data_IF_285221114732
#
_entry.id   IF_285221114732
#
_cell.length_a   1.000
_cell.length_b   1.000
_cell.length_c   1.000
_cell.angle_alpha   90.00
_cell.angle_beta   90.00
_cell.angle_gamma   90.00
#
_symmetry.space_group_name_H-M   'P 1'
#
loop_
_entity.id
_entity.type
_entity.pdbx_description
1 polymer ?
#
# COMPACT_ATOMS: atom_id res chain seq x y z
N UNK A 1 -20.59 -4.25 11.15
CA UNK A 1 -19.05 -4.34 11.96
C UNK A 1 -18.65 -5.75 11.90
N UNK A 2 -16.89 -5.59 11.90
CA UNK A 2 -16.42 -6.45 11.76
C UNK A 2 -16.37 -7.56 13.52
N UNK A 3 -15.52 -8.72 13.56
CA UNK A 3 -15.45 -9.23 14.66
C UNK A 3 -14.83 -8.92 15.70
N UNK A 4 -13.59 -8.59 15.07
CA UNK A 4 -12.72 -7.25 15.30
C UNK A 4 -13.18 -6.35 16.31
N UNK A 5 -13.91 -5.30 15.48
CA UNK A 5 -14.82 -4.19 15.95
C UNK A 5 -15.45 -4.73 17.12
N UNK A 6 -16.22 -5.70 17.03
CA UNK A 6 -17.28 -6.02 18.61
C UNK A 6 -16.78 -6.40 19.67
N UNK A 7 -15.41 -7.50 19.18
CA UNK A 7 -14.89 -7.77 19.96
C UNK A 7 -13.61 -6.53 20.80
N UNK A 8 -13.48 -5.30 20.58
CA UNK A 8 -12.78 -4.14 20.76
C UNK A 8 -13.84 -3.15 21.55
N UNK A 9 -15.15 -3.51 21.36
CA UNK A 9 -15.80 -2.08 21.93
C UNK A 9 -16.37 -3.20 23.04
N UNK A 10 -16.69 -4.15 23.24
CA UNK A 10 -16.45 -4.69 24.09
C UNK A 10 -15.65 -4.78 25.53
N UNK A 11 -14.17 -4.91 24.98
CA UNK A 11 -13.18 -4.65 26.07
C UNK A 11 -13.26 -3.24 26.82
N UNK A 12 -13.82 -2.13 25.71
CA UNK A 12 -14.00 -0.72 25.94
C UNK A 12 -15.45 -0.74 26.81
N UNK A 13 -16.27 -1.16 26.48
CA UNK A 13 -17.53 -1.24 27.39
C UNK A 13 -17.29 -1.50 29.08
N UNK A 14 -16.25 -2.79 28.83
CA UNK A 14 -15.73 -3.48 30.28
C UNK A 14 -14.58 -2.46 31.18
N UNK A 15 -14.10 -1.34 30.38
CA UNK A 15 -13.50 -0.51 31.06
C UNK A 15 -11.88 -1.10 31.37
N UNK A 16 -11.69 -1.77 30.06
CA UNK A 16 -10.12 -2.81 30.46
C UNK A 16 -9.54 -2.51 29.15
N UNK A 17 -8.03 -2.00 29.30
CA UNK A 17 -7.19 -1.75 28.02
C UNK A 17 -7.51 -3.01 26.94
N UNK A 18 -6.90 -2.14 25.77
CA UNK A 18 -6.80 -3.34 25.12
C UNK A 18 -5.19 -3.19 24.57
N UNK A 19 -4.14 -4.18 24.76
CA UNK A 19 -3.03 -4.05 23.41
C UNK A 19 -2.78 -4.16 22.33
N UNK A 20 -1.83 -3.01 21.65
CA UNK A 20 -2.11 -2.96 20.37
C UNK A 20 -0.68 -2.84 19.58
N UNK A 21 -0.21 -2.31 18.56
CA UNK A 21 0.57 -2.29 17.92
C UNK A 21 0.89 -1.91 16.64
N UNK A 22 1.81 -1.39 15.99
CA UNK A 22 2.00 -1.24 14.41
C UNK A 22 2.68 -2.21 13.79
N UNK A 23 3.11 -1.84 12.57
CA UNK A 23 3.67 -2.48 11.33
C UNK A 23 3.05 -3.66 11.03
N UNK A 24 1.89 -3.73 11.05
CA UNK A 24 0.70 -4.79 10.68
C UNK A 24 -1.08 -4.57 10.78
N UNK A 25 -0.80 -4.87 9.27
CA UNK A 25 -2.85 -4.90 9.40
C UNK A 25 -3.30 -5.06 10.62
N UNK A 26 -3.75 -6.24 10.98
CA UNK A 26 -3.77 -6.81 12.26
C UNK A 26 -4.10 -5.70 13.10
N UNK A 27 -2.72 -5.39 13.59
CA UNK A 27 -2.36 -4.81 14.69
C UNK A 27 -2.81 -3.44 14.55
N UNK A 28 -3.04 -2.58 13.77
CA UNK A 28 -2.81 -1.07 12.95
C UNK A 28 -4.54 -1.07 13.22
N UNK A 29 -5.58 -1.80 12.97
CA UNK A 29 -6.65 -1.64 12.52
C UNK A 29 -7.44 -1.78 14.08
N UNK A 30 -6.67 -2.31 15.02
CA UNK A 30 -7.42 -2.45 16.28
C UNK A 30 -6.61 -1.64 16.98
N UNK A 31 -5.60 -0.95 16.60
CA UNK A 31 -5.25 0.52 17.33
C UNK A 31 -6.07 1.53 16.76
N UNK A 32 -6.66 1.56 15.61
CA UNK A 32 -7.44 2.91 14.90
C UNK A 32 -9.06 2.64 15.63
N UNK A 33 -9.50 0.88 16.01
CA UNK A 33 -10.48 0.60 16.57
C UNK A 33 -10.94 1.43 17.56
N UNK A 34 -9.84 1.08 18.38
CA UNK A 34 -9.47 1.47 20.41
C UNK A 34 -9.84 2.97 20.10
N UNK A 35 -9.13 3.99 19.30
CA UNK A 35 -8.63 5.19 19.54
C UNK A 35 -10.31 5.46 18.71
N UNK A 36 -10.78 5.46 17.90
CA UNK A 36 -11.98 5.65 17.85
C UNK A 36 -13.37 5.65 18.62
N UNK A 37 -12.97 4.33 19.51
CA UNK A 37 -14.00 3.56 20.81
C UNK A 37 -13.63 4.89 21.70
N UNK A 38 -12.75 5.50 21.76
CA UNK A 38 -11.99 6.39 22.83
C UNK A 38 -11.94 5.08 24.12
N UNK A 39 -11.06 3.91 23.83
CA UNK A 39 -10.76 3.33 24.74
C UNK A 39 -9.36 3.53 25.12
N UNK A 40 -8.29 2.67 26.20
CA UNK A 40 -7.69 2.97 26.77
C UNK A 40 -6.69 1.55 26.13
N UNK A 41 -5.32 1.98 25.46
CA UNK A 41 -4.49 1.16 24.56
C UNK A 41 -2.86 1.22 24.93
N UNK A 42 -2.64 -0.01 25.31
CA UNK A 42 -0.97 -0.50 25.58
C UNK A 42 -0.59 -0.54 24.38
N UNK A 43 -0.09 0.50 23.33
CA UNK A 43 0.72 0.39 22.19
C UNK A 43 2.10 -0.15 22.45
N UNK A 44 2.71 -1.72 21.87
CA UNK A 44 3.62 -2.18 21.74
C UNK A 44 4.29 -1.86 20.55
N UNK A 45 5.18 -0.97 20.50
CA UNK A 45 6.00 -0.01 19.57
C UNK A 45 6.90 -1.09 19.21
N UNK A 46 7.57 -1.64 17.78
CA UNK A 46 9.19 -2.16 17.50
C UNK A 46 10.18 -1.12 17.09
N UNK A 47 11.52 -1.04 17.86
CA UNK A 47 12.06 -0.33 17.79
C UNK A 47 12.34 0.11 15.97
N UNK A 48 13.03 1.31 15.93
CA UNK A 48 13.18 1.70 14.31
C UNK A 48 14.61 2.14 14.25
N UNK A 49 15.43 1.88 13.45
CA UNK A 49 16.83 1.93 12.85
C UNK A 49 17.12 3.21 12.72
N UNK A 50 18.12 4.04 13.50
CA UNK A 50 18.67 4.92 13.42
C UNK A 50 16.92 6.48 13.96
N UNK A 51 16.51 5.66 14.90
CA UNK A 51 14.58 6.62 15.37
C UNK A 51 14.66 6.16 16.42
N UNK A 52 14.66 7.52 17.58
CA UNK A 52 14.88 7.43 18.89
C UNK A 52 13.28 7.24 19.25
N UNK A 53 12.97 6.52 20.04
CA UNK A 53 11.67 5.62 20.74
C UNK A 53 10.59 6.56 21.11
N UNK A 54 11.11 7.98 21.57
CA UNK A 54 10.23 9.41 21.26
C UNK A 54 9.81 9.46 20.27
N UNK A 55 10.72 9.77 19.04
CA UNK A 55 9.75 9.98 17.72
C UNK A 55 9.06 9.38 17.31
N UNK A 56 9.18 7.71 17.02
CA UNK A 56 8.63 6.70 17.28
C UNK A 56 6.91 6.96 17.68
N UNK A 57 6.85 7.33 18.93
CA UNK A 57 5.88 7.63 19.71
C UNK A 57 4.98 8.77 19.30
N UNK A 58 5.45 9.91 18.72
CA UNK A 58 4.96 11.53 18.29
C UNK A 58 4.35 10.92 16.89
N UNK A 59 5.18 10.45 15.91
CA UNK A 59 4.87 9.86 14.74
C UNK A 59 3.37 9.10 14.55
N UNK A 60 3.28 7.75 15.55
CA UNK A 60 2.46 7.25 16.08
C UNK A 60 0.91 7.82 16.25
N UNK A 61 1.40 9.05 17.42
CA UNK A 61 0.34 9.59 18.31
C UNK A 61 -0.21 10.76 16.56
N UNK A 62 0.47 10.94 15.96
CA UNK A 62 0.02 11.78 14.96
C UNK A 62 -0.65 10.94 13.50
N UNK A 63 0.07 9.98 13.10
CA UNK A 63 -0.79 8.99 12.12
C UNK A 63 -1.71 8.55 12.39
N UNK A 64 -2.18 8.16 13.63
CA UNK A 64 -3.44 7.45 14.35
C UNK A 64 -4.03 8.10 15.12
N UNK A 65 -4.06 9.93 14.90
CA UNK A 65 -4.65 10.68 15.88
C UNK A 65 -5.24 10.15 17.54
N UNK A 66 -4.03 9.79 17.60
CA UNK A 66 -4.14 9.27 19.49
C UNK A 66 -4.35 10.16 19.92
N UNK A 67 -5.23 9.76 20.90
CA UNK A 67 -5.63 10.69 22.06
C UNK A 67 -4.21 10.03 23.74
N UNK A 68 -3.12 10.92 23.75
CA UNK A 68 -1.93 10.30 24.37
C UNK A 68 -2.51 10.38 26.17
N UNK A 69 -3.26 10.73 26.80
CA UNK A 69 -4.27 10.76 27.72
C UNK A 69 -4.49 9.13 27.77
N UNK A 70 -5.05 8.41 27.10
CA UNK A 70 -5.45 6.79 26.87
C UNK A 70 -4.24 5.95 26.29
N UNK A 71 -3.42 6.35 26.12
CA UNK A 71 -1.72 5.22 25.42
C UNK A 71 -0.95 5.13 26.58
N UNK A 72 -0.59 4.00 26.78
CA UNK A 72 0.72 3.83 27.23
C UNK A 72 1.64 3.27 26.24
N UNK A 73 2.99 3.41 25.89
CA UNK A 73 3.76 3.41 24.62
C UNK A 73 4.95 2.07 25.34
N UNK A 74 5.19 0.95 25.00
CA UNK A 74 6.24 -0.20 25.58
C UNK A 74 6.80 -0.68 24.66
N UNK A 75 8.46 -0.47 24.14
CA UNK A 75 9.14 -1.29 23.59
C UNK A 75 9.64 -2.89 23.88
N UNK A 76 10.10 -3.26 22.79
CA UNK A 76 10.71 -4.56 23.43
C UNK A 76 11.90 -4.99 23.47
N UNK A 77 12.86 -3.65 23.09
CA UNK A 77 14.12 -3.51 23.61
C UNK A 77 14.75 -1.84 23.39
N UNK A 78 15.88 -1.78 24.26
CA UNK A 78 16.41 0.07 24.39
C UNK A 78 16.18 0.82 23.10
N UNK A 79 16.30 1.92 23.07
CA UNK A 79 16.25 3.36 22.18
C UNK A 79 16.37 3.06 21.04
N UNK A 80 17.66 2.81 20.37
CA UNK A 80 18.22 2.41 19.27
C UNK A 80 18.63 1.16 19.02
N UNK A 81 18.03 0.67 17.89
CA UNK A 81 18.81 -0.66 17.50
C UNK A 81 19.67 -0.37 15.67
N UNK A 82 20.61 -0.50 16.09
CA UNK A 82 21.43 -0.65 14.53
C UNK A 82 21.61 -1.36 13.48
N UNK A 83 20.92 -0.93 12.38
CA UNK A 83 21.07 -2.03 11.28
C UNK A 83 19.76 -3.27 11.10
N UNK A 84 18.68 -2.96 12.03
CA UNK A 84 18.05 -3.85 11.84
C UNK A 84 16.31 -3.38 11.63
N UNK A 85 15.71 -3.79 11.08
CA UNK A 85 14.52 -3.28 10.20
C UNK A 85 13.49 -3.40 11.50
N UNK A 86 12.36 -2.84 11.63
CA UNK A 86 10.85 -2.81 12.54
C UNK A 86 10.47 -4.52 12.66
N UNK A 87 10.84 -5.05 11.59
CA UNK A 87 10.23 -6.58 11.17
C UNK A 87 11.08 -7.69 12.17
N UNK A 88 12.11 -7.36 12.34
CA UNK A 88 13.34 -8.11 12.97
C UNK A 88 12.79 -8.58 14.26
N UNK A 89 12.15 -7.32 14.98
CA UNK A 89 11.35 -7.00 16.46
C UNK A 89 9.86 -7.56 16.46
N UNK A 90 9.40 -8.24 15.02
CA UNK A 90 7.97 -8.72 15.34
C UNK A 90 7.57 -9.61 16.79
N UNK A 91 8.53 -10.71 16.37
CA UNK A 91 8.90 -11.95 17.07
C UNK A 91 8.94 -11.65 18.79
N UNK A 92 9.75 -10.65 19.45
CA UNK A 92 9.89 -10.04 20.69
C UNK A 92 8.37 -9.08 20.50
N UNK A 93 8.38 -8.24 19.86
CA UNK A 93 6.77 -7.45 20.27
C UNK A 93 5.84 -8.15 20.64
N UNK A 94 5.46 -9.57 19.69
CA UNK A 94 4.53 -10.44 20.02
C UNK A 94 4.54 -11.05 21.03
N UNK A 95 5.52 -11.44 21.62
CA UNK A 95 6.06 -11.95 23.11
C UNK A 95 5.68 -11.19 24.55
N UNK A 96 6.26 -9.71 24.13
CA UNK A 96 6.06 -8.65 24.75
C UNK A 96 4.29 -8.95 24.97
N UNK A 97 3.57 -8.01 24.22
CA UNK A 97 2.33 -8.48 23.82
C UNK A 97 1.33 -9.43 24.44
N UNK A 98 1.83 -11.19 24.61
CA UNK A 98 1.28 -11.84 24.99
C UNK A 98 1.62 -11.68 26.52
N UNK A 99 3.11 -11.27 27.22
CA UNK A 99 3.27 -11.63 28.51
C UNK A 99 2.35 -10.11 29.34
N UNK A 100 2.14 -9.06 28.57
CA UNK A 100 1.24 -7.70 29.12
C UNK A 100 -0.19 -8.15 29.07
N UNK A 101 -0.63 -9.48 28.56
CA UNK A 101 -2.59 -9.56 28.45
C UNK A 101 -2.61 -10.49 29.64
N UNK A 102 -3.89 -9.90 29.95
CA UNK A 102 -4.46 -10.91 30.65
C UNK A 102 -5.19 -12.22 30.61
N UNK A 103 -5.84 -11.64 29.27
CA UNK A 103 -6.84 -12.09 28.46
C UNK A 103 -6.72 -12.39 26.99
N UNK A 104 -6.79 -13.36 26.04
CA UNK A 104 -7.02 -13.11 24.90
C UNK A 104 -8.45 -13.64 24.02
N UNK A 105 -8.40 -12.62 23.21
CA UNK A 105 -9.82 -12.60 23.00
C UNK A 105 -9.29 -12.90 20.96
N UNK A 106 -8.99 -14.54 20.82
CA UNK A 106 -8.56 -15.11 19.68
C UNK A 106 -9.86 -14.61 18.21
N UNK A 107 -8.79 -14.12 17.07
CA UNK A 107 -9.94 -13.80 16.21
C UNK A 107 -9.35 -14.43 14.96
N UNK A 108 -9.63 -15.17 14.23
CA UNK A 108 -9.48 -15.46 12.52
C UNK A 108 -8.15 -16.19 12.60
N UNK A 109 -7.53 -16.90 13.80
CA UNK A 109 -6.23 -17.39 13.88
C UNK A 109 -5.88 -17.96 13.38
N UNK A 110 -4.77 -18.24 12.48
CA UNK A 110 -4.82 -19.34 10.97
C UNK A 110 -4.38 -20.21 12.37
N UNK A 111 -4.64 -21.66 11.60
CA UNK A 111 -4.40 -22.73 12.47
C UNK A 111 -2.43 -23.08 12.14
N UNK A 112 -1.86 -23.48 13.09
CA UNK A 112 -0.48 -24.01 13.16
C UNK A 112 0.18 -22.96 12.61
N UNK A 113 -0.02 -21.42 12.59
CA UNK A 113 0.43 -20.40 13.11
C UNK A 113 0.78 -19.74 14.09
N UNK A 114 1.72 -18.87 13.44
CA UNK A 114 2.53 -18.16 15.10
C UNK A 114 1.58 -18.10 16.29
N UNK A 115 0.40 -17.30 16.09
CA UNK A 115 -0.60 -16.99 17.29
C UNK A 115 -1.35 -18.25 17.61
N UNK A 116 -1.38 -18.97 17.18
CA UNK A 116 -2.26 -20.44 17.63
C UNK A 116 -1.15 -21.03 18.11
N UNK A 117 0.40 -21.74 17.93
CA UNK A 117 0.98 -21.89 18.93
C UNK A 117 1.15 -21.00 20.66
N UNK A 118 1.44 -19.65 20.37
CA UNK A 118 0.82 -18.83 21.59
C UNK A 118 -0.09 -18.92 22.09
N UNK A 119 -1.15 -18.81 21.41
CA UNK A 119 -2.55 -19.58 22.32
C UNK A 119 -2.41 -20.80 22.79
N UNK A 120 -1.89 -21.98 22.23
CA UNK A 120 -2.00 -23.39 23.16
C UNK A 120 -0.89 -22.91 24.36
N UNK A 121 0.01 -22.01 24.39
CA UNK A 121 0.99 -22.06 25.33
C UNK A 121 0.49 -20.84 26.58
N UNK A 122 -0.36 -20.44 26.16
CA UNK A 122 -1.17 -19.39 26.92
C UNK A 122 -2.44 -20.10 27.67
N UNK A 123 -3.04 -21.12 27.22
CA UNK A 123 -3.49 -22.09 27.52
C UNK A 123 -3.22 -22.94 28.94
N UNK A 124 -1.89 -23.30 28.85
CA UNK A 124 -0.86 -23.91 29.50
C UNK A 124 -0.89 -23.03 30.59
N UNK A 125 -0.27 -21.75 30.73
CA UNK A 125 0.16 -20.73 31.18
C UNK A 125 -1.10 -19.97 32.47
N UNK A 126 -1.76 -20.78 32.51
CA UNK A 126 -3.25 -20.08 33.05
C UNK A 126 -3.86 -18.64 32.62
N UNK A 127 -3.23 -18.19 31.71
CA UNK A 127 -3.55 -16.88 30.90
C UNK A 127 -5.30 -17.18 29.97
N UNK A 128 -6.15 -16.30 30.88
CA UNK A 128 -7.76 -16.80 30.02
C UNK A 128 -7.61 -16.04 28.67
N UNK A 129 -8.75 -17.44 28.06
CA UNK A 129 -9.32 -17.40 26.40
C UNK A 129 -10.71 -17.40 26.61
N UNK A 130 -11.08 -15.62 25.67
CA UNK A 130 -12.31 -15.77 25.55
C UNK A 130 -12.74 -16.16 24.30
N UNK A 131 -13.39 -16.64 24.22
CA UNK A 131 -13.70 -17.07 22.71
C UNK A 131 -14.99 -16.70 22.00
N UNK A 132 -15.88 -15.75 22.44
CA UNK A 132 -16.82 -15.34 22.74
C UNK A 132 -17.34 -14.46 20.86
N UNK A 133 -15.60 -13.89 20.45
CA UNK A 133 -15.69 -13.33 18.88
C UNK A 133 -14.81 -14.32 18.53
N UNK A 134 -14.61 -15.60 18.77
CA UNK A 134 -13.98 -16.17 17.38
C UNK A 134 -14.53 -16.28 16.58
N UNK A 135 -14.48 -16.06 15.27
CA UNK A 135 -14.54 -16.26 14.12
C UNK A 135 -13.26 -17.76 13.49
N UNK A 136 -13.87 -17.91 12.22
CA UNK A 136 -12.75 -19.08 11.46
C UNK A 136 -11.58 -18.21 10.54
N UNK A 137 -10.24 -18.69 10.46
CA UNK A 137 -9.58 -18.40 9.38
C UNK A 137 -10.30 -18.62 8.12
N UNK A 138 -10.35 -17.79 7.68
CA UNK A 138 -10.62 -18.16 6.01
C UNK A 138 -9.24 -17.30 5.76
N UNK A 139 -8.69 -18.44 4.77
CA UNK A 139 -7.69 -17.64 3.49
C UNK A 139 -8.19 -16.60 2.81
N UNK A 140 -7.40 -15.48 2.58
CA UNK A 140 -7.79 -14.69 1.83
C UNK A 140 -8.25 -15.18 0.98
N UNK A 141 -9.78 -14.57 0.53
CA UNK A 141 -10.45 -14.93 -0.94
C UNK A 141 -9.98 -14.43 -1.95
N UNK A 142 -9.80 -15.03 -3.03
CA UNK A 142 -9.46 -14.60 -4.34
C UNK A 142 -8.83 -13.59 -4.61
N UNK A 143 -8.03 -13.10 -4.84
CA UNK A 143 -7.15 -12.00 -5.46
C UNK A 143 -7.85 -11.61 -6.67
N UNK A 144 -8.28 -10.15 -6.90
CA UNK A 144 -9.04 -9.63 -8.02
C UNK A 144 -8.10 -10.22 -9.51
N UNK A 145 -9.22 -10.81 -10.32
CA UNK A 145 -8.23 -11.53 -11.48
C UNK A 145 -8.80 -10.75 -12.72
N UNK A 146 -8.20 -10.24 -13.43
CA UNK A 146 -8.16 -9.41 -14.94
C UNK A 146 -7.75 -10.86 -15.80
N UNK A 147 -9.66 -10.94 -16.55
CA UNK A 147 -9.48 -12.13 -17.53
C UNK A 147 -9.32 -11.06 -18.74
N UNK A 148 -8.33 -11.03 -19.67
CA UNK A 148 -8.42 -10.87 -20.80
C UNK A 148 -8.43 -11.98 -22.02
N UNK A 149 -9.15 -13.09 -21.51
CA UNK A 149 -9.32 -14.16 -22.76
C UNK A 149 -10.82 -13.66 -23.55
N UNK A 150 -10.23 -14.18 -24.87
CA UNK A 150 -11.91 -13.41 -25.29
C UNK A 150 -11.82 -11.96 -25.67
N UNK A 151 -11.45 -11.22 -24.91
CA UNK A 151 -11.57 -9.93 -24.52
C UNK A 151 -10.86 -9.07 -26.03
N UNK A 152 -11.77 -8.14 -26.24
CA UNK A 152 -10.62 -7.20 -27.76
C UNK A 152 -10.38 -6.12 -27.21
N UNK A 153 -8.71 -5.85 -27.13
CA UNK A 153 -7.98 -4.46 -26.59
C UNK A 153 -8.93 -3.38 -27.65
N UNK A 154 -8.95 -2.49 -26.78
CA UNK A 154 -9.17 -1.01 -27.38
C UNK A 154 -8.04 -1.08 -28.61
N UNK A 155 -8.91 -0.90 -30.20
CA UNK A 155 -7.29 -0.28 -31.18
C UNK A 155 -7.18 1.43 -31.04
N UNK A 156 -8.14 2.32 -30.01
CA UNK A 156 -7.62 3.58 -29.89
C UNK A 156 -6.50 3.63 -29.00
N UNK A 157 -5.96 2.42 -28.53
CA UNK A 157 -4.52 2.44 -27.33
C UNK A 157 -3.41 2.45 -28.42
N UNK A 158 -3.66 1.91 -29.39
CA UNK A 158 -2.55 1.44 -30.73
C UNK A 158 -2.67 2.35 -31.48
N UNK A 159 -2.05 3.72 -31.32
CA UNK A 159 -1.89 4.54 -31.90
C UNK A 159 -0.29 4.82 -32.25
N UNK A 160 0.08 4.54 -33.42
CA UNK A 160 1.74 4.54 -33.82
C UNK A 160 1.90 5.72 -33.77
N UNK A 161 1.10 7.09 -33.87
CA UNK A 161 1.43 8.26 -34.19
C UNK A 161 1.68 9.39 -32.83
N UNK A 162 0.58 8.53 -32.12
CA UNK A 162 0.74 8.86 -30.68
C UNK A 162 1.28 7.99 -29.30
N UNK A 163 2.61 7.63 -29.33
CA UNK A 163 3.10 7.52 -28.17
C UNK A 163 2.86 7.83 -26.88
N UNK A 164 2.43 7.02 -26.22
CA UNK A 164 2.53 7.51 -24.59
C UNK A 164 3.31 6.80 -23.20
N UNK A 165 3.46 7.45 -22.30
CA UNK A 165 4.13 6.85 -21.46
C UNK A 165 2.83 6.41 -20.29
N UNK A 166 2.93 5.73 -19.48
CA UNK A 166 1.96 5.55 -18.70
C UNK A 166 1.84 4.85 -17.56
N UNK A 167 1.24 5.76 -16.47
CA UNK A 167 1.31 5.77 -15.19
C UNK A 167 0.20 4.49 -14.88
N UNK A 168 0.49 2.88 -14.50
CA UNK A 168 0.03 1.80 -14.39
C UNK A 168 -0.37 2.20 -12.74
N UNK A 169 -1.59 2.33 -12.58
CA UNK A 169 -2.13 2.42 -10.84
C UNK A 169 -2.45 0.96 -10.47
N UNK A 170 -2.25 0.67 -9.58
CA UNK A 170 -2.62 -0.76 -8.59
C UNK A 170 -3.40 -0.66 -7.75
N UNK A 171 -3.96 -1.55 -6.69
CA UNK A 171 -4.78 -1.99 -5.75
C UNK A 171 -3.67 -1.38 -4.75
N UNK A 172 -3.75 -0.56 -3.71
CA UNK A 172 -3.09 -0.29 -2.48
C UNK A 172 -3.64 -0.46 -1.38
N UNK A 173 -2.49 -1.13 -0.75
CA UNK A 173 -2.99 -2.04 1.11
C UNK A 173 -2.32 -1.65 2.14
N UNK A 174 -1.97 -0.55 1.93
CA UNK A 174 -1.44 0.76 3.25
C UNK A 174 -1.77 2.23 2.47
N UNK A 175 -1.89 3.40 3.66
CA UNK A 175 -2.26 4.30 3.11
C UNK A 175 -1.50 5.19 1.99
N UNK A 176 -2.27 5.81 1.24
CA UNK A 176 -2.14 6.65 -0.22
C UNK A 176 -0.94 7.78 0.77
N UNK A 177 -0.38 8.21 -0.68
CA UNK A 177 1.09 9.18 -0.15
C UNK A 177 0.23 10.34 0.27
N UNK A 178 1.05 10.73 1.61
CA UNK A 178 0.09 11.83 2.63
C UNK A 178 -0.48 11.83 3.27
N UNK A 179 -1.58 10.71 3.35
CA UNK A 179 -2.43 9.54 3.86
C UNK A 179 -2.18 9.33 5.37
N UNK A 180 -2.49 9.53 6.42
CA UNK A 180 -2.68 9.17 7.63
C UNK A 180 -3.38 7.93 8.04
N UNK A 181 -2.94 7.32 8.69
CA UNK A 181 -3.14 5.76 9.10
C UNK A 181 -4.77 6.04 9.63
N UNK A 182 -5.20 6.45 10.25
CA UNK A 182 -5.99 7.22 10.46
C UNK A 182 -7.32 7.28 9.48
N UNK A 183 -7.26 7.91 8.62
CA UNK A 183 -7.71 7.96 7.12
C UNK A 183 -8.37 7.38 6.48
N UNK A 184 -7.24 5.39 6.31
CA UNK A 184 -6.85 4.96 6.21
C UNK A 184 -7.69 3.61 6.65
N UNK A 185 -7.40 3.72 7.42
CA UNK A 185 -8.75 2.80 8.06
C UNK A 185 -9.85 3.35 8.70
N UNK A 186 -10.28 4.84 8.40
CA UNK A 186 -11.64 4.97 8.56
C UNK A 186 -12.24 4.63 7.06
N UNK A 187 -11.33 5.01 6.53
CA UNK A 187 -12.37 4.69 4.72
C UNK A 187 -12.44 3.26 4.76
N UNK A 188 -11.72 2.86 5.36
CA UNK A 188 -12.24 0.97 4.90
C UNK A 188 -13.19 0.58 6.00
N UNK A 189 -13.02 0.89 7.00
CA UNK A 189 -14.48 1.08 7.86
C UNK A 189 -15.64 1.57 7.21
N UNK A 190 -15.22 2.38 6.58
CA UNK A 190 -16.72 3.08 6.13
C UNK A 190 -17.00 2.80 4.91
N UNK A 191 -16.58 1.79 4.09
CA UNK A 191 -16.76 1.86 2.68
C UNK A 191 -17.51 0.28 2.77
N UNK A 192 -18.37 0.15 1.68
CA UNK A 192 -19.16 -0.91 1.53
C UNK A 192 -18.23 -2.58 0.80
N UNK A 193 -17.29 -1.62 -0.48
CA UNK A 193 -16.06 -1.99 -1.02
C UNK A 193 -14.87 -1.66 -1.15
N UNK A 194 -13.91 -2.54 -1.03
CA UNK A 194 -12.94 -2.45 -1.03
C UNK A 194 -12.17 -0.80 -1.75
N UNK A 195 -12.22 -0.07 -1.28
CA UNK A 195 -12.10 2.02 -1.72
C UNK A 195 -10.90 2.17 -2.31
N UNK A 196 -9.90 1.12 -2.26
CA UNK A 196 -8.12 0.96 -2.96
C UNK A 196 -8.10 0.60 -3.48
N UNK A 197 -8.61 -0.25 -4.39
CA UNK A 197 -8.86 -1.18 -5.83
C UNK A 197 -8.01 -0.15 -6.63
N UNK A 198 -7.47 -0.64 -7.63
CA UNK A 198 -6.55 0.26 -8.95
C UNK A 198 -7.45 1.33 -9.89
N UNK A 199 -8.76 0.77 -9.78
CA UNK A 199 -10.01 1.70 -10.51
C UNK A 199 -10.12 2.70 -9.14
N UNK A 200 -10.11 2.80 -7.85
CA UNK A 200 -10.55 4.00 -7.07
C UNK A 200 -9.13 4.57 -6.78
N UNK A 201 -7.84 3.97 -7.20
CA UNK A 201 -6.66 4.70 -7.00
C UNK A 201 -6.74 5.68 -8.29
N UNK A 202 -7.52 5.14 -9.56
CA UNK A 202 -7.60 6.19 -11.18
C UNK A 202 -8.22 7.20 -10.71
N UNK A 203 -9.43 6.88 -10.09
CA UNK A 203 -10.90 8.11 -9.88
C UNK A 203 -9.98 9.06 -8.58
N UNK A 204 -9.17 8.86 -7.60
CA UNK A 204 -8.62 9.68 -6.97
C UNK A 204 -7.41 10.49 -7.76
N UNK A 205 -6.55 9.78 -8.88
CA UNK A 205 -6.20 10.47 -9.51
C UNK A 205 -6.52 11.78 -10.63
N UNK A 206 -7.80 10.96 -11.02
CA UNK A 206 -8.43 11.85 -11.93
C UNK A 206 -9.05 13.18 -10.78
N UNK A 207 -9.88 12.86 -9.76
CA UNK A 207 -10.31 13.86 -8.81
C UNK A 207 -9.48 14.83 -8.38
N UNK A 208 -8.13 14.34 -7.94
CA UNK A 208 -7.13 15.57 -7.43
C UNK A 208 -6.18 15.87 -8.33
N UNK A 209 -6.20 15.40 -9.66
CA UNK A 209 -5.37 16.00 -10.40
C UNK A 209 -4.02 15.35 -10.62
N UNK A 210 -3.42 15.11 -9.58
CA UNK A 210 -2.22 14.35 -9.13
C UNK A 210 -1.86 13.17 -9.08
N UNK A 211 -0.51 12.74 -9.89
CA UNK A 211 0.07 11.40 -9.24
C UNK A 211 0.91 12.01 -7.98
N UNK A 212 0.92 10.99 -7.30
CA UNK A 212 1.35 11.62 -5.83
C UNK A 212 2.74 10.54 -6.47
N UNK A 213 4.09 11.39 -6.11
CA UNK A 213 5.53 10.62 -6.19
C UNK A 213 5.49 9.65 -4.55
N UNK A 214 6.34 8.52 -5.08
CA UNK A 214 6.99 7.89 -3.71
C UNK A 214 8.53 7.11 -3.76
N UNK A 215 9.35 7.05 -2.79
CA UNK A 215 10.25 6.31 -2.99
C UNK A 215 10.42 5.08 -2.41
N UNK A 216 9.40 4.07 -3.18
CA UNK A 216 9.07 2.82 -2.74
C UNK A 216 10.35 2.25 -3.67
N UNK A 217 10.86 1.39 -3.72
CA UNK A 217 11.38 0.94 -4.35
C UNK A 217 12.56 1.20 -5.40
N UNK A 218 12.72 3.17 -4.71
CA UNK A 218 13.71 4.02 -5.48
C UNK A 218 15.31 3.96 -4.96
N UNK A 219 16.28 3.28 -5.23
CA UNK A 219 17.72 3.27 -4.76
C UNK A 219 17.75 4.92 -4.42
N UNK A 220 18.46 5.06 -2.82
CA UNK A 220 18.58 6.35 -2.68
C UNK A 220 17.77 7.39 -2.20
N UNK A 221 16.38 6.74 -1.54
CA UNK A 221 15.12 7.35 -1.48
C UNK A 221 14.22 8.88 -1.96
N UNK A 222 14.73 8.61 -3.11
CA UNK A 222 14.52 10.23 -4.22
C UNK A 222 12.55 9.64 -4.65
N UNK A 223 12.13 10.79 -4.59
CA UNK A 223 10.43 10.71 -4.79
C UNK A 223 10.33 11.06 -5.93
N UNK A 224 9.67 9.86 -6.95
CA UNK A 224 9.59 10.04 -8.22
C UNK A 224 7.94 9.16 -8.54
N UNK A 225 7.30 9.70 -9.45
CA UNK A 225 6.77 8.82 -10.47
C UNK A 225 7.05 7.94 -11.21
N UNK A 226 6.75 6.99 -11.44
CA UNK A 226 7.32 5.82 -12.34
C UNK A 226 6.00 5.43 -13.23
N UNK A 227 6.38 5.62 -14.81
CA UNK A 227 5.46 5.41 -15.49
C UNK A 227 6.44 4.15 -16.71
N UNK A 228 5.36 3.21 -17.37
CA UNK A 228 6.46 2.22 -18.25
C UNK A 228 5.33 3.22 -20.18
N UNK A 229 6.84 3.04 -20.73
CA UNK A 229 7.05 3.13 -21.95
C UNK A 229 6.74 2.10 -23.19
N UNK A 230 5.67 1.22 -22.29
CA UNK A 230 5.20 -0.05 -23.18
C UNK A 230 4.05 0.35 -24.26
N UNK A 231 3.58 -0.05 -25.20
CA UNK A 231 2.56 0.44 -25.48
C UNK A 231 1.49 -0.87 -25.05
N UNK A 232 0.06 -0.27 -24.78
CA UNK A 232 -0.64 -1.24 -23.69
C UNK A 232 -1.04 -2.66 -23.48
N UNK A 233 -1.12 -2.99 -24.91
CA UNK A 233 -1.05 -4.81 -25.59
C UNK A 233 0.16 -5.64 -24.79
N UNK A 234 1.45 -4.88 -24.84
CA UNK A 234 2.71 -5.23 -24.46
C UNK A 234 2.72 -4.95 -22.95
N UNK A 235 2.14 -3.87 -22.04
CA UNK A 235 1.67 -3.72 -20.94
C UNK A 235 1.54 -5.02 -20.35
N UNK A 236 -0.12 -5.59 -20.61
CA UNK A 236 -1.14 -6.38 -20.47
C UNK A 236 -0.49 -7.79 -20.13
N UNK A 237 0.71 -7.76 -21.15
CA UNK A 237 1.24 -9.40 -21.24
C UNK A 237 2.35 -9.13 -19.65
N UNK A 238 2.40 -8.01 -19.02
CA UNK A 238 3.18 -7.98 -17.93
C UNK A 238 2.09 -7.83 -16.42
N UNK A 239 1.14 -7.81 -16.76
CA UNK A 239 -0.26 -7.57 -15.84
C UNK A 239 -0.01 -9.01 -14.97
N UNK A 240 0.54 -9.47 -13.78
CA UNK A 240 0.39 -10.81 -13.63
C UNK A 240 0.68 -10.55 -11.74
N UNK A 241 0.32 -11.09 -10.88
CA UNK A 241 0.72 -11.12 -9.66
C UNK A 241 1.73 -11.53 -9.42
N UNK A 242 2.35 -10.73 -8.33
CA UNK A 242 4.14 -10.75 -7.65
C UNK A 242 3.33 -11.63 -6.66
N UNK A 243 3.70 -12.94 -6.50
CA UNK A 243 3.35 -13.53 -4.84
C UNK A 243 4.69 -12.49 -3.73
N UNK A 244 5.50 -12.34 -4.13
CA UNK A 244 6.64 -11.69 -2.96
C UNK A 244 6.48 -10.43 -2.85
N UNK A 245 5.88 -9.55 -3.44
CA UNK A 245 5.52 -8.29 -3.43
C UNK A 245 3.65 -8.02 -2.66
N UNK A 246 2.83 -9.13 -2.99
CA UNK A 246 1.44 -9.30 -2.71
C UNK A 246 0.56 -8.43 -3.66
N UNK A 247 0.81 -7.95 -4.69
CA UNK A 247 -0.01 -7.23 -5.54
C UNK A 247 0.48 -7.42 -7.31
N UNK A 248 -0.28 -6.90 -7.76
CA UNK A 248 -0.17 -7.44 -9.34
C UNK A 248 1.35 -6.25 -9.48
N UNK A 249 2.26 -6.71 -10.87
CA UNK A 249 2.87 -5.73 -11.49
C UNK A 249 2.35 -4.21 -12.24
N UNK A 250 1.15 -4.48 -12.95
CA UNK A 250 0.22 -3.61 -12.81
C UNK A 250 -1.06 -4.13 -13.39
N UNK A 251 -1.89 -3.15 -12.66
CA UNK A 251 -3.58 -3.37 -12.78
C UNK A 251 -4.12 -2.92 -14.20
N UNK A 252 -5.20 -2.86 -15.00
CA UNK A 252 -5.99 -2.70 -16.02
C UNK A 252 -6.14 -0.98 -16.14
N UNK A 253 -5.43 -0.13 -14.98
CA UNK A 253 -6.23 1.35 -15.25
C UNK A 253 -4.98 2.02 -14.97
N UNK A 254 -4.91 3.11 -15.74
CA UNK A 254 -3.86 3.64 -16.04
C UNK A 254 -3.78 5.36 -16.28
N UNK A 255 -2.68 6.53 -16.55
CA UNK A 255 -2.20 7.51 -16.93
C UNK A 255 -1.66 7.48 -17.48
N UNK A 256 -2.39 7.52 -19.17
CA UNK A 256 -1.57 7.51 -20.63
C UNK A 256 -0.81 8.99 -20.59
N UNK A 257 0.14 9.45 -20.56
CA UNK A 257 1.22 10.91 -21.05
C UNK A 257 1.24 10.78 -22.73
N UNK A 258 1.03 11.54 -23.38
CA UNK A 258 1.70 11.56 -24.77
C UNK A 258 3.15 11.59 -24.48
N UNK A 259 4.30 10.72 -25.28
CA UNK A 259 5.33 11.05 -25.21
C UNK A 259 6.45 12.56 -25.29
N UNK A 260 5.92 13.51 -26.51
CA UNK A 260 6.22 14.61 -26.67
C UNK A 260 5.71 15.66 -25.02
N UNK A 261 4.41 15.44 -24.21
CA UNK A 261 3.63 16.24 -23.28
C UNK A 261 4.76 15.68 -21.95
N UNK A 262 5.09 14.24 -22.13
CA UNK A 262 5.71 13.82 -21.30
C UNK A 262 7.18 14.28 -20.84
N UNK A 263 7.82 14.63 -21.94
CA UNK A 263 9.41 15.18 -21.99
C UNK A 263 9.54 16.97 -21.85
N UNK A 264 8.26 17.56 -22.02
CA UNK A 264 7.82 18.93 -22.23
C UNK A 264 7.68 18.91 -20.48
N UNK A 265 7.14 18.09 -19.44
CA UNK A 265 7.03 17.83 -17.99
C UNK A 265 8.56 17.63 -17.47
N UNK A 266 8.87 17.16 -18.28
CA UNK A 266 10.10 16.55 -17.41
C UNK A 266 10.41 15.27 -17.57
N UNK A 267 9.65 14.33 -17.78
CA UNK A 267 9.44 12.65 -17.99
C UNK A 267 11.03 12.53 -18.54
N UNK A 268 11.46 11.54 -17.90
CA UNK A 268 12.97 11.11 -18.87
C UNK A 268 12.87 9.49 -18.58
N UNK A 269 13.18 8.66 -19.60
CA UNK A 269 13.44 7.14 -19.45
C UNK A 269 14.50 6.94 -18.56
N UNK A 270 14.39 5.64 -17.45
CA UNK A 270 15.22 5.25 -16.87
C UNK A 270 16.35 4.96 -17.36
N UNK A 271 17.47 4.71 -17.00
CA UNK A 271 19.02 4.47 -17.13
C UNK A 271 19.34 3.17 -16.63
N UNK A 272 19.25 1.87 -17.68
CA UNK A 272 19.62 0.05 -17.18
C UNK A 272 21.12 0.42 -16.77
N UNK A 273 21.35 -0.32 -15.62
CA UNK A 273 23.00 -1.03 -15.64
C UNK A 273 22.86 -1.60 -14.38
N UNK A 274 24.04 -1.93 -13.61
CA UNK A 274 24.38 -2.81 -12.83
C UNK A 274 24.49 -1.57 -11.39
N UNK A 275 25.29 -2.05 -10.17
CA UNK A 275 25.84 -1.37 -9.47
C UNK A 275 26.57 -0.73 -9.38
N UNK A 276 27.77 -1.15 -10.45
CA UNK A 276 28.79 -0.11 -10.28
C UNK A 276 28.29 1.25 -11.25
N UNK A 277 27.74 1.31 -11.91
CA UNK A 277 26.98 2.27 -13.00
C UNK A 277 26.52 3.31 -11.93
N UNK A 278 25.83 3.47 -10.84
CA UNK A 278 25.06 4.17 -10.11
C UNK A 278 26.36 4.78 -9.11
N UNK A 279 26.90 4.17 -8.77
CA UNK A 279 28.35 5.38 -8.38
C UNK A 279 28.90 6.32 -8.70
N UNK A 280 29.27 5.71 -10.20
CA UNK A 280 29.46 6.97 -11.60
C UNK A 280 28.43 7.92 -12.09
N UNK A 281 27.51 7.37 -11.52
CA UNK A 281 26.37 8.93 -12.24
C UNK A 281 26.23 9.80 -11.34
N UNK A 282 26.13 11.13 -11.95
CA UNK A 282 26.06 12.34 -11.37
C UNK A 282 24.80 12.68 -10.66
N UNK A 283 24.47 13.29 -9.44
CA UNK A 283 23.43 13.51 -8.62
C UNK A 283 22.45 13.38 -9.29
N UNK A 284 22.26 14.07 -10.49
CA UNK A 284 21.12 14.65 -11.27
C UNK A 284 20.56 13.04 -11.91
N UNK A 285 21.34 12.12 -12.26
CA UNK A 285 21.14 11.14 -12.54
C UNK A 285 20.48 10.11 -11.99
N UNK A 286 20.73 10.09 -11.06
CA UNK A 286 20.56 8.70 -9.71
C UNK A 286 19.26 8.58 -9.47
N UNK A 287 18.05 9.87 -9.44
CA UNK A 287 16.83 9.43 -9.50
C UNK A 287 16.25 8.56 -10.73
N UNK A 288 17.00 8.57 -11.85
CA UNK A 288 17.34 7.89 -12.98
C UNK A 288 17.35 6.27 -13.05
N UNK A 289 18.22 6.14 -12.09
CA UNK A 289 18.40 4.80 -12.20
C UNK A 289 18.21 3.72 -11.84
N UNK A 290 17.99 2.91 -12.94
CA UNK A 290 17.32 1.24 -12.57
C UNK A 290 18.77 0.47 -13.16
N UNK A 291 18.10 -0.72 -11.65
CA UNK A 291 19.52 -2.18 -11.79
C UNK A 291 18.56 -3.00 -12.93
N UNK A 292 19.53 -3.20 -13.75
CA UNK A 292 19.20 -4.59 -14.67
C UNK A 292 18.31 -5.41 -13.99
N UNK A 293 18.85 -5.83 -12.96
CA UNK A 293 18.41 -7.26 -12.09
C UNK A 293 18.88 -8.38 -12.60
N UNK A 294 18.69 -9.33 -11.65
CA UNK A 294 19.21 -10.62 -12.56
C UNK A 294 18.48 -11.20 -13.66
N UNK A 295 19.18 -12.57 -14.29
CA UNK A 295 18.24 -12.75 -15.06
C UNK A 295 16.61 -14.06 -14.90
N UNK A 296 16.68 -13.96 -13.59
CA UNK A 296 15.41 -14.25 -13.56
C UNK A 296 14.25 -13.01 -12.87
N UNK A 297 14.86 -12.15 -12.76
CA UNK A 297 14.14 -10.32 -12.70
C UNK A 297 14.52 -9.32 -13.43
N UNK A 298 14.54 -9.53 -14.74
CA UNK A 298 14.67 -8.20 -15.68
C UNK A 298 13.88 -7.01 -16.16
N UNK A 299 14.33 -6.06 -15.38
CA UNK A 299 13.15 -4.73 -15.53
C UNK A 299 13.12 -4.36 -16.48
N UNK A 300 14.21 -4.54 -17.44
CA UNK A 300 14.19 -3.51 -18.61
C UNK A 300 12.74 -3.94 -19.57
N UNK A 301 12.39 -4.89 -19.53
CA UNK A 301 10.80 -4.61 -20.62
C UNK A 301 9.95 -4.11 -20.05
N UNK A 302 9.44 -3.33 -19.03
CA UNK A 302 9.01 -2.58 -18.39
C UNK A 302 9.15 -1.04 -19.18
N UNK A 303 10.37 -0.85 -20.02
CA UNK A 303 10.90 0.50 -20.26
C UNK A 303 10.51 2.01 -19.34
N UNK A 304 11.15 1.44 -18.31
CA UNK A 304 10.83 2.65 -17.50
C UNK A 304 10.74 4.59 -17.52
N UNK A 305 10.12 5.07 -17.15
CA UNK A 305 10.36 6.20 -17.27
C UNK A 305 10.07 7.34 -15.81
N UNK A 306 10.41 8.08 -15.23
CA UNK A 306 10.24 8.67 -14.05
C UNK A 306 9.92 10.32 -14.24
N UNK A 307 9.51 10.69 -13.42
CA UNK A 307 8.69 12.13 -13.43
C UNK A 307 9.99 12.32 -11.88
N UNK A 308 10.10 13.22 -11.30
CA UNK A 308 10.84 13.97 -10.20
C UNK A 308 9.36 14.67 -9.11
N UNK A 309 9.21 14.21 -8.67
CA UNK A 309 8.12 14.86 -6.93
C UNK A 309 6.86 14.39 -7.74
N UNK A 310 5.98 14.72 -7.53
CA UNK A 310 4.28 14.63 -7.67
C UNK A 310 4.71 15.40 -9.15
N UNK A 311 3.30 14.76 -9.91
CA UNK A 311 2.91 15.17 -11.56
C UNK A 311 1.74 15.64 -11.22
N UNK A 312 1.47 17.13 -11.40
CA UNK A 312 0.04 17.82 -11.50
C UNK A 312 -0.11 17.84 -13.05
N UNK A 313 -1.17 17.16 -13.31
CA UNK A 313 -2.39 16.28 -14.44
C UNK A 313 -3.02 17.90 -14.88
N UNK A 314 -3.18 18.70 -13.78
CA UNK A 314 -3.75 19.97 -14.36
C UNK A 314 -2.62 21.04 -15.38
N UNK A 315 -1.60 20.93 -15.05
CA UNK A 315 -0.26 21.49 -15.69
C UNK A 315 0.30 20.92 -17.11
N UNK A 316 -0.53 19.37 -17.51
CA UNK A 316 -0.43 19.22 -18.86
C UNK A 316 -1.43 19.35 -20.06
N UNK A 317 -1.42 19.84 -20.91
CA UNK A 317 -2.21 19.88 -22.23
C UNK A 317 -3.42 18.81 -22.26
N UNK A 318 -4.65 19.27 -21.66
CA UNK A 318 -5.57 18.22 -21.47
C UNK A 318 -5.55 16.71 -22.62
N UNK A 319 -5.46 17.32 -23.89
CA UNK A 319 -5.08 16.45 -25.11
C UNK A 319 -4.03 15.93 -24.84
N UNK A 320 -2.77 16.25 -23.82
CA UNK A 320 -1.50 14.77 -23.85
C UNK A 320 -2.17 13.99 -22.72
N UNK A 321 -3.26 14.11 -22.22
CA UNK A 321 -2.91 12.65 -21.24
C UNK A 321 -4.40 11.92 -21.33
N UNK A 322 -4.69 10.98 -21.54
CA UNK A 322 -5.72 10.06 -21.01
C UNK A 322 -5.78 9.24 -20.38
N UNK A 323 -7.21 8.75 -19.81
CA UNK A 323 -6.95 7.97 -18.77
C UNK A 323 -7.63 6.43 -19.25
N UNK A 324 -7.20 4.87 -18.60
CA UNK A 324 -7.37 3.90 -18.99
C UNK A 324 -8.34 3.33 -17.79
N UNK A 325 -9.56 2.98 -18.10
CA UNK A 325 -10.11 2.04 -17.63
C UNK A 325 -10.03 0.55 -18.03
N UNK A 326 -10.06 -0.77 -17.34
CA UNK A 326 -10.36 -1.56 -17.50
C UNK A 326 -12.03 -2.07 -18.45
N UNK A 327 -13.36 -1.50 -18.31
CA UNK A 327 -14.14 -2.03 -19.05
C UNK A 327 -14.62 -0.90 -19.34
N UNK A 328 -15.77 -0.99 -20.74
CA UNK A 328 -16.73 0.71 -20.89
C UNK A 328 -17.39 1.00 -19.94
N UNK A 329 -17.82 0.26 -18.77
CA UNK A 329 -18.89 0.63 -17.55
C UNK A 329 -18.10 1.63 -16.77
N UNK A 330 -16.79 1.19 -16.44
CA UNK A 330 -15.78 1.64 -15.81
C UNK A 330 -15.54 3.14 -16.09
N UNK A 331 -15.08 3.12 -17.93
CA UNK A 331 -15.22 4.22 -18.66
C UNK A 331 -16.11 5.62 -18.15
N UNK A 332 -17.22 5.18 -18.79
CA UNK A 332 -18.16 5.66 -18.65
C UNK A 332 -18.11 6.57 -17.35
N UNK A 333 -18.19 5.94 -15.78
CA UNK A 333 -18.63 6.26 -14.48
C UNK A 333 -17.14 7.38 -14.33
N UNK A 334 -16.20 6.79 -14.83
CA UNK A 334 -14.94 8.06 -14.18
C UNK A 334 -14.98 9.56 -15.55
N UNK A 335 -15.32 9.01 -16.53
CA UNK A 335 -15.14 10.23 -17.52
C UNK A 335 -16.07 11.38 -17.00
N UNK A 336 -17.10 11.32 -15.90
CA UNK A 336 -18.04 12.37 -15.26
C UNK A 336 -17.39 13.12 -14.50
N UNK A 337 -16.08 12.31 -14.28
CA UNK A 337 -15.47 12.82 -12.53
C UNK A 337 -13.88 13.87 -13.16
N UNK A 338 -13.77 13.69 -14.38
CA UNK A 338 -12.55 14.26 -15.35
C UNK A 338 -13.12 14.91 -16.63
N UNK A 339 -12.30 16.12 -16.95
CA UNK A 339 -11.99 16.45 -18.07
C UNK A 339 -11.32 15.75 -19.53
N UNK A 340 -10.58 15.09 -18.87
CA UNK A 340 -9.34 13.75 -19.77
C UNK A 340 -10.37 13.02 -20.51
N UNK A 341 -9.77 12.37 -21.82
CA UNK A 341 -10.71 11.60 -22.10
C UNK A 341 -10.36 9.90 -21.55
N UNK A 342 -11.45 9.93 -21.34
CA UNK A 342 -11.39 8.33 -20.71
C UNK A 342 -11.57 7.17 -21.67
N UNK A 343 -10.60 6.13 -21.81
CA UNK A 343 -10.70 5.17 -22.89
C UNK A 343 -10.64 3.47 -22.08
N UNK A 344 -11.32 2.93 -22.32
CA UNK A 344 -11.38 1.38 -21.91
C UNK A 344 -10.14 0.34 -22.32
N UNK A 345 -9.44 -0.23 -21.52
CA UNK A 345 -8.77 -1.41 -22.07
C UNK A 345 -9.33 -2.54 -22.85
N UNK A 346 -10.74 -3.05 -22.33
CA UNK A 346 -11.00 -4.02 -23.37
C UNK A 346 -12.56 -2.97 -23.51
N UNK A 347 -12.78 -3.73 -25.04
CA UNK A 347 -14.56 -3.11 -25.75
C UNK A 347 -15.25 -4.10 -25.22
N UNK A 348 -15.05 -5.74 -25.21
CA UNK A 348 -16.27 -6.41 -25.20
C UNK A 348 -15.71 -7.51 -23.91
#
# INVERSE_FOLDING_TARGET
MTATARAVDSVIRQGLAVITSTGLNTWELTAHLVNIGRGRQIIVLPPMDGVSISSVITRTIDDFKLDPARCLFVTPSSDTVAGKSAKDFWPERDLLAVELADVFLPLSIRPGGNFDGILNQAATTGKEICDDFRVDYRRPVDRVRYDFEGCTLNPALDDPNRRYVIHWTRSSHEPYPAETRFEYYRDILTSDTYCRSAYHTLERIAGDGTIRSTNRFIRGGHQVVSFSALEPLEAVKLMRWRRRYVCYSFEPYGVAIRTDTAIAAGLRPVIYGEDDLYSRLVDGDRPFFQNCGSKVSDWRPEAEWRCLGDLNLQSLSPDGIKLITYTCKEAAALQQLTKHEVIPLILA
#
